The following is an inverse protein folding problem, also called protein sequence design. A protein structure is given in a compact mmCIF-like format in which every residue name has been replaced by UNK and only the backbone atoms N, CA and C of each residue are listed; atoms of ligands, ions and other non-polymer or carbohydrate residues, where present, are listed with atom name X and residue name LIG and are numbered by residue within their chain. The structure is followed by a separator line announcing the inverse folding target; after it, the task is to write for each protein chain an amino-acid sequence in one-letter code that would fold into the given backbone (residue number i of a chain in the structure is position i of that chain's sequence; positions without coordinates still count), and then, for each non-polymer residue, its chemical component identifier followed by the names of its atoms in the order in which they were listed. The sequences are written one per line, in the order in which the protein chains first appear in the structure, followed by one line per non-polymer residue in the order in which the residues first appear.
data_IF_881775855229
#
_entry.id   IF_881775855229
#
_cell.length_a   1.000
_cell.length_b   1.000
_cell.length_c   1.000
_cell.angle_alpha   90.00
_cell.angle_beta   90.00
_cell.angle_gamma   90.00
#
_symmetry.space_group_name_H-M   'P 1'
#
loop_
_entity.id
_entity.type
_entity.pdbx_description
1 polymer ?
#
# COMPACT_ATOMS: atom_id res chain seq x y z
N UNK A 1 -13.44 61.81 13.49
CA UNK A 1 -12.30 61.05 12.38
C UNK A 1 -12.05 60.03 12.92
N UNK A 2 -11.41 59.43 14.50
CA UNK A 2 -11.39 58.59 15.63
C UNK A 2 -12.30 57.23 15.57
N UNK A 3 -13.73 57.82 15.51
CA UNK A 3 -14.73 56.65 15.22
C UNK A 3 -14.95 56.09 13.69
N UNK A 4 -14.01 56.81 12.94
CA UNK A 4 -14.43 55.73 11.65
C UNK A 4 -13.26 55.14 11.06
N UNK A 5 -12.26 55.51 11.72
CA UNK A 5 -10.89 54.43 11.50
C UNK A 5 -11.43 52.88 12.68
N UNK A 6 -11.56 53.11 13.73
CA UNK A 6 -12.17 52.02 14.60
C UNK A 6 -13.45 51.57 13.67
N UNK A 7 -14.25 51.50 13.09
CA UNK A 7 -15.01 50.91 12.11
C UNK A 7 -14.55 50.31 11.27
N UNK A 8 -13.52 50.80 10.30
CA UNK A 8 -13.07 49.87 9.33
C UNK A 8 -12.19 49.01 9.79
N UNK A 9 -11.42 49.13 11.39
CA UNK A 9 -10.32 48.36 11.66
C UNK A 9 -11.42 46.93 12.33
N UNK A 10 -12.70 47.49 12.37
CA UNK A 10 -13.33 46.50 12.76
C UNK A 10 -13.78 45.43 11.96
N UNK A 11 -14.17 46.40 10.26
CA UNK A 11 -14.40 45.18 9.25
C UNK A 11 -13.53 44.31 8.53
N UNK A 12 -12.43 44.81 8.74
CA UNK A 12 -11.05 44.31 8.36
C UNK A 12 -10.61 42.93 9.20
N UNK A 13 -10.79 43.05 10.97
CA UNK A 13 -10.88 42.02 11.42
C UNK A 13 -11.82 40.93 11.66
N UNK A 14 -12.94 41.06 11.73
CA UNK A 14 -13.73 40.84 10.98
C UNK A 14 -14.04 39.52 9.88
N UNK A 15 -13.51 40.14 9.17
CA UNK A 15 -13.43 39.89 7.68
C UNK A 15 -12.45 38.69 7.26
N UNK A 16 -11.09 38.78 8.91
CA UNK A 16 -10.14 37.63 9.32
C UNK A 16 -10.49 36.23 9.74
N UNK A 17 -11.46 37.13 10.73
CA UNK A 17 -11.79 36.05 11.49
C UNK A 17 -13.00 35.12 10.88
N UNK A 18 -13.47 35.70 9.69
CA UNK A 18 -14.65 34.96 9.01
C UNK A 18 -13.58 33.90 8.13
N UNK A 19 -12.61 34.12 7.20
CA UNK A 19 -11.95 33.49 5.87
C UNK A 19 -11.45 32.59 7.11
N UNK A 20 -10.46 32.77 8.36
CA UNK A 20 -10.01 31.79 9.04
C UNK A 20 -10.48 30.00 9.79
N UNK A 21 -12.43 30.62 9.72
CA UNK A 21 -12.80 29.46 10.33
C UNK A 21 -13.69 28.57 9.34
N UNK A 22 -13.18 28.72 7.68
CA UNK A 22 -13.47 27.52 6.83
C UNK A 22 -12.59 26.30 7.47
N UNK A 23 -13.31 25.41 7.89
CA UNK A 23 -12.85 23.59 8.12
C UNK A 23 -11.91 24.15 6.77
N UNK A 24 -10.63 24.05 7.45
CA UNK A 24 -9.62 23.28 6.35
C UNK A 24 -10.08 21.79 5.80
N UNK A 25 -9.37 21.84 4.06
CA UNK A 25 -9.71 21.05 3.23
C UNK A 25 -9.92 19.81 4.40
N UNK A 26 -11.10 19.02 4.83
CA UNK A 26 -10.93 17.47 5.21
C UNK A 26 -9.82 17.28 4.69
N UNK A 27 -8.79 16.68 5.14
CA UNK A 27 -7.89 15.73 4.51
C UNK A 27 -8.35 14.73 3.93
N UNK A 28 -8.63 14.70 3.08
CA UNK A 28 -9.26 13.18 2.62
C UNK A 28 -8.51 12.14 2.89
N UNK A 29 -7.84 11.71 4.23
CA UNK A 29 -7.12 10.60 4.30
C UNK A 29 -7.70 9.31 3.19
N UNK A 30 -6.85 8.58 1.83
CA UNK A 30 -7.27 8.17 1.06
C UNK A 30 -8.28 6.84 1.17
N UNK A 31 -9.02 6.76 2.39
CA UNK A 31 -10.00 5.80 2.68
C UNK A 31 -11.10 6.44 1.34
N UNK A 32 -11.48 7.43 1.63
CA UNK A 32 -13.08 7.57 0.68
C UNK A 32 -12.49 7.76 -0.77
N UNK A 33 -11.68 7.10 -1.27
CA UNK A 33 -11.43 6.94 -2.58
C UNK A 33 -11.70 4.82 -3.35
N UNK A 34 -11.53 4.31 -2.25
CA UNK A 34 -11.91 3.02 -2.93
C UNK A 34 -13.32 2.05 -2.81
N UNK A 35 -13.94 1.77 -3.54
CA UNK A 35 -15.25 1.69 -3.46
C UNK A 35 -15.39 0.67 -2.93
N UNK A 36 -16.16 0.29 -1.76
CA UNK A 36 -16.30 -1.09 -0.86
C UNK A 36 -16.32 -2.29 -1.22
N UNK A 37 -16.80 -3.18 -2.70
CA UNK A 37 -17.17 -3.83 -3.41
C UNK A 37 -16.55 -4.04 -4.72
N UNK A 38 -15.19 -4.02 -4.80
CA UNK A 38 -14.38 -3.72 -5.83
C UNK A 38 -13.34 -5.02 -5.67
N UNK A 39 -13.33 -5.77 -6.17
CA UNK A 39 -11.98 -6.42 -6.10
C UNK A 39 -11.21 -6.05 -7.13
N UNK A 40 -10.07 -5.93 -6.69
CA UNK A 40 -8.39 -5.77 -7.42
C UNK A 40 -7.73 -6.89 -7.76
N UNK A 41 -6.77 -6.76 -8.95
CA UNK A 41 -6.00 -7.49 -9.16
C UNK A 41 -4.72 -6.99 -9.27
N UNK A 42 -3.92 -7.81 -8.65
CA UNK A 42 -2.29 -7.36 -8.46
C UNK A 42 -1.36 -8.68 -9.14
N UNK A 43 -0.53 -8.84 -10.20
CA UNK A 43 0.09 -9.19 -11.06
C UNK A 43 1.41 -8.81 -11.27
N UNK A 44 2.57 -9.38 -11.64
CA UNK A 44 3.18 -9.56 -12.22
C UNK A 44 4.19 -10.60 -12.60
N UNK A 45 5.70 -10.35 -12.85
CA UNK A 45 6.47 -11.21 -13.03
C UNK A 45 7.68 -11.07 -12.06
N UNK A 46 8.53 -12.14 -12.15
CA UNK A 46 9.85 -12.19 -11.16
C UNK A 46 10.80 -12.49 -12.12
N UNK A 47 11.62 -11.88 -12.27
CA UNK A 47 13.01 -12.15 -13.13
C UNK A 47 14.31 -12.13 -12.26
N UNK A 48 15.35 -12.46 -12.50
CA UNK A 48 16.43 -11.83 -12.66
C UNK A 48 17.36 -10.95 -13.31
N UNK A 49 18.22 -10.14 -13.02
CA UNK A 49 19.22 -9.45 -14.09
C UNK A 49 19.06 -9.89 -15.37
N UNK A 50 19.15 -11.12 -15.70
CA UNK A 50 19.46 -11.23 -16.75
C UNK A 50 18.13 -11.65 -17.76
N UNK A 51 16.85 -10.77 -17.02
CA UNK A 51 15.87 -10.95 -17.77
C UNK A 51 14.94 -12.44 -17.43
N UNK A 52 15.97 -13.74 -16.93
CA UNK A 52 15.26 -14.87 -16.60
C UNK A 52 14.15 -14.81 -15.58
N UNK A 53 13.12 -15.98 -16.11
CA UNK A 53 12.29 -15.67 -14.87
C UNK A 53 12.48 -16.88 -13.96
N UNK A 54 12.30 -16.38 -12.48
CA UNK A 54 12.07 -17.01 -10.98
C UNK A 54 11.11 -17.77 -11.02
N UNK A 55 11.17 -19.26 -11.18
CA UNK A 55 9.93 -19.82 -10.76
C UNK A 55 10.07 -19.97 -9.29
N UNK A 56 8.69 -20.27 -8.28
CA UNK A 56 8.39 -21.40 -7.67
C UNK A 56 9.19 -20.26 -6.16
N UNK A 57 9.08 -18.99 -6.70
CA UNK A 57 9.43 -17.91 -5.63
C UNK A 57 7.94 -18.26 -5.01
N UNK A 58 7.85 -17.96 -3.38
CA UNK A 58 6.93 -17.77 -2.49
C UNK A 58 6.77 -16.26 -2.48
N UNK A 59 5.36 -16.10 -2.98
CA UNK A 59 4.83 -14.27 -3.11
C UNK A 59 3.62 -13.92 -1.96
N UNK A 60 3.86 -13.08 -1.23
CA UNK A 60 2.81 -13.16 -0.12
C UNK A 60 2.40 -11.51 -0.30
N UNK A 61 1.02 -11.61 -0.37
CA UNK A 61 -0.07 -10.28 -0.14
C UNK A 61 -0.27 -10.42 0.97
N UNK A 62 0.08 -8.83 2.13
CA UNK A 62 0.37 -8.52 3.26
C UNK A 62 -0.67 -7.71 2.85
N UNK A 63 -1.65 -7.79 3.57
CA UNK A 63 -3.09 -6.50 4.18
C UNK A 63 -3.64 -6.35 5.34
N UNK A 64 -3.48 -5.20 6.04
CA UNK A 64 -3.51 -4.77 6.92
C UNK A 64 -4.32 -3.99 7.15
N UNK A 65 -5.51 -4.22 8.09
CA UNK A 65 -6.96 -3.59 8.15
C UNK A 65 -6.82 -2.53 9.13
N UNK A 66 -7.38 -1.50 9.55
CA UNK A 66 -7.59 -0.34 10.65
C UNK A 66 -8.53 -1.19 11.61
N UNK A 67 -8.55 -0.57 12.92
CA UNK A 67 -9.71 -0.87 13.73
C UNK A 67 -10.94 -0.99 13.35
N UNK A 68 -11.77 -2.39 13.35
CA UNK A 68 -12.88 -2.18 13.43
C UNK A 68 -13.87 -0.80 14.32
N UNK A 69 -13.88 0.08 13.68
CA UNK A 69 -14.87 1.61 14.47
C UNK A 69 -16.53 0.86 14.93
N UNK A 70 -16.65 -0.58 14.96
CA UNK A 70 -17.94 -0.59 15.45
C UNK A 70 -17.36 -1.10 17.11
N UNK A 71 -17.76 -0.19 17.95
CA UNK A 71 -18.49 -0.07 19.34
C UNK A 71 -17.93 -1.53 20.26
N UNK A 72 -17.44 -1.29 21.19
CA UNK A 72 -17.49 -1.50 22.97
C UNK A 72 -16.20 -2.18 23.11
N UNK A 73 -14.99 -1.73 24.12
CA UNK A 73 -14.26 -2.46 25.09
C UNK A 73 -12.97 -3.44 24.46
N UNK A 74 -11.93 -2.63 25.34
CA UNK A 74 -10.70 -3.81 25.80
C UNK A 74 -10.16 -4.08 24.23
N UNK A 75 -9.19 -3.59 23.98
CA UNK A 75 -7.49 -3.99 23.68
C UNK A 75 -7.94 -5.26 22.32
N UNK A 76 -8.22 -4.87 21.39
CA UNK A 76 -8.03 -5.69 20.05
C UNK A 76 -7.07 -4.94 19.22
N UNK A 77 -6.63 -6.27 18.52
CA UNK A 77 -5.13 -6.07 17.81
C UNK A 77 -5.56 -5.88 16.11
N UNK A 78 -4.69 -5.13 15.86
CA UNK A 78 -4.76 -4.79 14.13
C UNK A 78 -4.68 -6.16 13.36
N UNK A 79 -5.91 -6.30 12.64
CA UNK A 79 -5.65 -7.43 11.83
C UNK A 79 -5.21 -7.92 10.43
N UNK A 80 -3.92 -8.62 10.60
CA UNK A 80 -3.56 -8.77 9.41
C UNK A 80 -3.54 -9.95 8.69
N UNK A 81 -4.02 -9.79 7.53
CA UNK A 81 -4.46 -10.61 6.33
C UNK A 81 -3.27 -11.00 5.05
N UNK A 82 -3.17 -12.46 5.13
CA UNK A 82 -2.46 -12.83 4.05
C UNK A 82 -2.81 -13.73 3.09
N UNK A 83 -2.52 -13.60 1.80
CA UNK A 83 -2.86 -14.34 0.16
C UNK A 83 -1.49 -14.75 0.17
N UNK A 84 -1.51 -16.03 -0.14
CA UNK A 84 0.07 -16.51 -1.16
C UNK A 84 -0.11 -17.10 -1.81
N UNK A 85 0.68 -16.66 -2.71
CA UNK A 85 0.57 -17.85 -4.26
C UNK A 85 2.38 -18.41 -4.39
N UNK A 86 2.74 -19.07 -4.99
CA UNK A 86 3.90 -19.15 -6.10
C UNK A 86 4.16 -18.99 -7.40
N UNK A 87 5.46 -18.44 -7.60
CA UNK A 87 5.73 -17.74 -9.24
C UNK A 87 5.44 -19.81 -9.80
N UNK A 88 4.83 -19.38 -11.23
CA UNK A 88 4.57 -20.48 -12.45
C UNK A 88 5.82 -20.24 -12.76
N UNK A 89 6.07 -21.52 -14.00
CA UNK A 89 7.21 -21.84 -14.78
C UNK A 89 8.02 -19.88 -15.50
N UNK A 90 6.86 -19.36 -15.72
CA UNK A 90 6.79 -18.12 -16.20
C UNK A 90 7.62 -16.80 -15.40
N UNK A 91 7.37 -17.49 -14.01
CA UNK A 91 7.70 -16.53 -12.75
C UNK A 91 6.87 -15.37 -12.57
N UNK A 92 5.58 -15.68 -13.42
CA UNK A 92 4.38 -15.39 -12.97
C UNK A 92 3.57 -15.29 -12.12
N UNK A 93 2.75 -13.99 -11.04
CA UNK A 93 1.86 -14.81 -10.30
C UNK A 93 0.59 -13.48 -10.31
N UNK A 94 -0.06 -13.98 -9.38
CA UNK A 94 -1.52 -13.27 -9.48
C UNK A 94 -2.15 -12.98 -7.86
N UNK A 95 -3.17 -11.95 -7.64
CA UNK A 95 -3.47 -12.31 -6.22
C UNK A 95 -4.69 -11.59 -6.90
N UNK A 96 -6.11 -12.19 -6.09
CA UNK A 96 -7.39 -11.27 -6.56
C UNK A 96 -7.72 -10.68 -4.94
N UNK A 97 -8.37 -9.16 -4.61
CA UNK A 97 -8.36 -9.05 -2.84
C UNK A 97 -9.47 -7.88 -3.01
N UNK A 98 -9.59 -7.30 -1.96
CA UNK A 98 -10.53 -6.40 -1.79
C UNK A 98 -9.70 -5.46 -1.07
N UNK A 99 -9.27 -3.93 -1.32
CA UNK A 99 -8.56 -3.08 -0.60
C UNK A 99 -9.42 -2.24 0.10
N UNK A 100 -10.85 -2.24 0.11
CA UNK A 100 -11.57 -1.89 1.38
C UNK A 100 -11.12 -2.24 2.51
N UNK A 101 -11.03 -1.13 3.52
CA UNK A 101 -10.87 -1.30 4.72
C UNK A 101 -8.98 -1.85 4.94
N UNK A 102 -8.17 -1.62 3.93
CA UNK A 102 -7.17 -1.93 4.37
C UNK A 102 -6.12 -0.48 4.42
N UNK A 103 -5.49 -0.40 4.92
CA UNK A 103 -4.99 0.80 5.52
C UNK A 103 -2.96 0.58 4.93
N UNK A 104 -3.06 -0.55 4.34
CA UNK A 104 -1.24 -0.98 4.19
C UNK A 104 -1.58 -2.16 3.58
N UNK A 105 -1.13 -2.02 1.79
CA UNK A 105 -0.92 -3.45 1.45
C UNK A 105 0.10 -3.35 0.49
N UNK A 106 1.12 -4.74 1.11
CA UNK A 106 2.45 -4.98 0.67
C UNK A 106 1.95 -6.17 0.26
N UNK A 107 3.63 -6.36 -0.84
CA UNK A 107 3.98 -8.09 -1.65
C UNK A 107 5.04 -8.18 -1.08
N UNK A 108 5.49 -9.06 -0.77
CA UNK A 108 6.47 -9.88 -0.31
C UNK A 108 6.99 -10.63 -0.98
N UNK A 109 7.92 -11.01 -1.65
CA UNK A 109 8.52 -12.54 -2.13
C UNK A 109 9.80 -13.10 -1.73
N UNK A 110 9.33 -14.03 -1.13
CA UNK A 110 10.36 -14.95 -0.58
C UNK A 110 11.06 -15.84 -1.58
N UNK A 111 12.45 -15.11 -1.92
CA UNK A 111 13.08 -15.98 -2.67
C UNK A 111 14.51 -16.77 -2.30
N UNK A 112 14.69 -16.85 -0.86
CA UNK A 112 15.66 -17.35 -0.71
C UNK A 112 16.27 -18.84 -0.96
N UNK A 113 14.46 -19.27 -1.26
CA UNK A 113 15.36 -20.63 -1.52
C UNK A 113 16.46 -20.93 -2.88
N UNK A 114 15.59 -20.15 -3.91
CA UNK A 114 16.05 -19.83 -5.42
C UNK A 114 17.29 -19.04 -5.10
N UNK A 115 17.74 -18.79 -3.74
CA UNK A 115 19.03 -18.06 -3.80
C UNK A 115 18.63 -16.47 -4.20
N UNK A 116 18.16 -16.03 -3.85
CA UNK A 116 18.14 -14.61 -4.36
C UNK A 116 17.36 -13.64 -3.23
N UNK A 117 17.90 -12.66 -2.94
CA UNK A 117 18.09 -11.79 -1.77
C UNK A 117 16.11 -11.46 -1.69
N UNK A 118 15.59 -11.56 -0.58
CA UNK A 118 14.14 -11.24 -0.25
C UNK A 118 13.72 -10.05 -0.54
N UNK A 119 12.29 -9.42 -1.33
CA UNK A 119 11.87 -8.12 -1.01
C UNK A 119 10.55 -7.75 -0.74
N UNK A 120 10.28 -6.74 -0.22
CA UNK A 120 8.98 -6.36 -0.14
C UNK A 120 9.17 -4.70 -0.67
N UNK A 121 7.44 -4.70 -1.78
CA UNK A 121 7.02 -3.73 -2.43
C UNK A 121 5.62 -3.34 -1.81
N UNK A 122 5.64 -2.11 -1.65
CA UNK A 122 4.43 -1.61 -0.76
C UNK A 122 3.35 -0.67 -2.44
N UNK A 123 1.86 -1.44 -2.11
CA UNK A 123 1.39 -1.21 -2.82
C UNK A 123 0.60 0.21 -3.06
N UNK A 124 0.00 0.61 -1.91
CA UNK A 124 0.06 1.79 -1.42
C UNK A 124 0.00 3.12 -2.20
N UNK A 125 1.50 3.14 -2.86
CA UNK A 125 1.71 4.84 -3.69
C UNK A 125 0.75 4.35 -5.34
N UNK A 126 1.08 2.75 -5.92
CA UNK A 126 0.57 2.52 -7.08
C UNK A 126 -1.36 2.72 -6.78
N UNK A 127 -2.20 2.17 -5.65
CA UNK A 127 -3.03 2.25 -5.34
C UNK A 127 -3.68 3.78 -5.43
N UNK A 128 -3.30 4.58 -4.88
CA UNK A 128 -3.55 5.91 -4.66
C UNK A 128 -3.89 6.89 -6.51
N UNK A 129 -2.63 6.54 -7.26
CA UNK A 129 -2.49 7.00 -8.63
C UNK A 129 -3.61 6.46 -9.19
N UNK A 130 -3.62 5.51 -9.12
CA UNK A 130 -4.60 4.50 -10.08
C UNK A 130 -6.17 4.42 -9.53
N UNK A 131 -6.27 4.54 -8.62
CA UNK A 131 -7.53 4.69 -7.98
C UNK A 131 -8.69 5.72 -8.07
N UNK A 132 -7.77 7.12 -8.04
CA UNK A 132 -7.65 8.21 -7.53
C UNK A 132 -8.48 9.25 -9.48
N UNK A 133 -8.19 8.12 -9.89
CA UNK A 133 -8.46 8.26 -11.45
C UNK A 133 -10.11 7.71 -12.09
N UNK A 134 -10.33 7.05 -11.17
CA UNK A 134 -12.16 7.14 -11.33
C UNK A 134 -12.17 5.76 -12.06
N UNK A 135 -10.93 4.81 -12.35
CA UNK A 135 -11.15 3.71 -13.36
C UNK A 135 -11.07 2.63 -12.63
N UNK A 136 -12.28 2.56 -11.62
CA UNK A 136 -12.03 1.21 -10.78
C UNK A 136 -12.11 -0.14 -11.40
N UNK A 137 -10.85 -0.66 -12.22
CA UNK A 137 -10.92 -2.21 -12.31
C UNK A 137 -8.97 -2.24 -13.19
N UNK A 138 -8.82 -1.08 -12.50
CA UNK A 138 -7.13 -1.20 -13.55
C UNK A 138 -6.12 -2.00 -12.29
N UNK A 139 -5.83 -3.16 -13.01
CA UNK A 139 -4.96 -4.30 -12.37
C UNK A 139 -3.47 -3.57 -12.11
N UNK A 140 -3.06 -3.43 -11.00
CA UNK A 140 -1.62 -3.22 -10.33
C UNK A 140 -0.89 -4.04 -11.02
N UNK A 141 0.13 -3.75 -12.22
CA UNK A 141 1.36 -4.63 -12.40
C UNK A 141 2.72 -4.26 -11.47
N UNK A 142 3.36 -5.47 -10.72
CA UNK A 142 4.21 -5.26 -10.15
C UNK A 142 5.87 -6.30 -10.81
N UNK A 143 6.01 -6.39 -11.61
CA UNK A 143 7.18 -6.56 -11.96
C UNK A 143 8.55 -6.70 -10.82
N UNK A 144 9.38 -7.96 -10.64
CA UNK A 144 10.54 -7.56 -9.55
C UNK A 144 11.39 -8.19 -10.57
N UNK A 145 12.75 -7.49 -9.54
CA UNK A 145 13.97 -8.13 -10.09
C UNK A 145 14.59 -8.44 -9.15
N UNK A 146 14.45 -9.42 -8.85
CA UNK A 146 15.76 -10.51 -7.67
C UNK A 146 16.93 -10.26 -7.67
N UNK A 147 17.89 -9.79 -6.40
CA UNK A 147 18.82 -9.51 -6.75
C UNK A 147 19.75 -11.07 -6.12
N UNK A 148 20.86 -11.71 -6.71
CA UNK A 148 21.19 -13.23 -5.79
C UNK A 148 21.99 -12.64 -4.72
N UNK A 149 22.38 -13.81 -3.88
CA UNK A 149 22.36 -13.87 -2.37
C UNK A 149 24.01 -13.72 -2.60
N UNK A 150 24.64 -12.48 -2.76
CA UNK A 150 26.41 -12.12 -2.87
C UNK A 150 26.89 -12.91 -1.93
N UNK A 151 26.48 -13.06 -0.72
CA UNK A 151 27.65 -13.25 0.69
C UNK A 151 27.55 -14.83 1.10
N UNK A 152 28.75 -15.27 1.01
CA UNK A 152 28.99 -17.06 1.19
C UNK A 152 28.28 -17.71 2.13
N UNK A 153 28.44 -16.26 4.20
CA UNK A 153 27.82 -16.94 4.93
C UNK A 153 26.64 -16.76 5.24
N UNK A 154 25.89 -15.65 4.41
CA UNK A 154 24.53 -15.79 4.35
C UNK A 154 23.82 -17.02 3.18
N UNK A 155 24.88 -17.21 2.25
CA UNK A 155 24.32 -18.85 1.54
C UNK A 155 24.17 -19.71 1.93
N UNK A 156 25.58 -19.95 3.05
CA UNK A 156 25.31 -21.05 4.18
C UNK A 156 24.14 -21.14 4.98
N UNK A 157 23.67 -20.25 5.73
CA UNK A 157 22.40 -20.08 6.48
C UNK A 157 21.49 -20.94 5.73
N UNK A 158 20.59 -20.12 4.70
CA UNK A 158 19.97 -20.62 3.97
C UNK A 158 20.02 -22.11 3.04
N UNK A 159 21.13 -23.00 2.69
CA UNK A 159 21.40 -23.86 2.58
C UNK A 159 21.73 -25.48 3.71
N UNK A 160 21.46 -24.66 4.88
CA UNK A 160 21.48 -25.20 6.80
C UNK A 160 20.00 -25.97 6.95
N UNK A 161 18.91 -25.57 6.72
CA UNK A 161 17.92 -25.54 7.20
C UNK A 161 16.89 -26.32 6.29
N UNK A 162 17.92 -27.07 5.52
CA UNK A 162 17.08 -28.10 4.88
C UNK A 162 17.60 -29.59 5.15
#
# INVERSE_FOLDING_TARGET
MRQKIAMVLFFLLAGVALFGCAPGPNVQTGWEYYPPDKMYTVYGRVQNYMSQPISDVKVVLIRRNPRSLTGGSESQDETVDFLVANTGRGGDYSFQFEPWGAYDVWVYFDAQDQGFVPQMVQLNHFMRSLIARGVGRTPINVDVLLEPIRDEDTRKLVTKDK
#
